data_IF_532751266428
#
_entry.id   IF_532751266428
#
_cell.length_a   1.000
_cell.length_b   1.000
_cell.length_c   1.000
_cell.angle_alpha   90.00
_cell.angle_beta   90.00
_cell.angle_gamma   90.00
#
_symmetry.space_group_name_H-M   'P 1'
#
loop_
_entity.id
_entity.type
_entity.pdbx_description
1 polymer ?
#
# COMPACT_ATOMS: atom_id res chain seq x y z
N UNK A 1 -23.24 60.93 -90.29
CA UNK A 1 -21.62 61.00 -89.85
C UNK A 1 -21.87 60.79 -88.21
N UNK A 2 -22.81 60.72 -87.54
CA UNK A 2 -22.76 60.60 -85.94
C UNK A 2 -22.94 59.00 -85.78
N UNK A 3 -22.98 57.83 -86.19
CA UNK A 3 -22.82 56.47 -85.86
C UNK A 3 -21.77 55.97 -86.12
N UNK A 4 -20.61 56.52 -86.54
CA UNK A 4 -19.42 56.28 -86.62
C UNK A 4 -18.60 56.27 -85.39
N UNK A 5 -18.87 57.24 -84.53
CA UNK A 5 -18.37 57.65 -83.74
C UNK A 5 -18.50 57.34 -82.08
N UNK A 6 -20.12 56.80 -82.37
CA UNK A 6 -20.72 56.21 -81.02
C UNK A 6 -19.92 54.39 -81.35
N UNK A 7 -19.44 53.97 -82.38
CA UNK A 7 -19.10 52.49 -82.45
C UNK A 7 -17.81 52.51 -82.18
N UNK A 8 -16.98 53.57 -82.12
CA UNK A 8 -15.40 53.52 -82.43
C UNK A 8 -15.05 53.93 -80.70
N UNK A 9 -16.32 54.39 -80.18
CA UNK A 9 -16.10 54.92 -78.40
C UNK A 9 -16.35 53.70 -77.61
N UNK A 10 -17.16 53.02 -78.50
CA UNK A 10 -17.88 51.56 -77.68
C UNK A 10 -16.57 50.52 -77.82
N UNK A 11 -16.16 50.20 -78.69
CA UNK A 11 -15.11 49.42 -79.09
C UNK A 11 -13.60 49.74 -78.27
N UNK A 12 -13.43 51.53 -78.25
CA UNK A 12 -12.13 51.59 -77.00
C UNK A 12 -12.77 51.12 -75.84
N UNK A 13 -14.19 51.64 -75.29
CA UNK A 13 -14.39 51.23 -73.83
C UNK A 13 -14.30 50.00 -73.75
N UNK A 14 -14.64 48.97 -74.29
CA UNK A 14 -14.60 47.81 -74.41
C UNK A 14 -12.76 46.95 -74.95
N UNK A 15 -12.17 46.95 -75.30
CA UNK A 15 -10.67 47.39 -75.40
C UNK A 15 -10.12 47.75 -73.82
N UNK A 16 -10.15 48.89 -73.40
CA UNK A 16 -9.72 49.48 -71.82
C UNK A 16 -10.47 48.36 -71.07
N UNK A 17 -11.48 48.18 -70.71
CA UNK A 17 -12.32 46.97 -69.79
C UNK A 17 -11.56 46.07 -70.11
N UNK A 18 -11.08 45.34 -70.84
CA UNK A 18 -10.08 43.92 -71.58
C UNK A 18 -9.21 44.12 -70.57
N UNK A 19 -8.25 44.78 -71.09
CA UNK A 19 -6.51 45.61 -70.78
C UNK A 19 -7.20 45.62 -69.01
N UNK A 20 -7.39 46.14 -68.40
CA UNK A 20 -7.81 46.24 -66.98
C UNK A 20 -8.12 44.96 -66.43
N UNK A 21 -9.30 44.39 -66.83
CA UNK A 21 -9.75 43.29 -66.09
C UNK A 21 -8.94 42.09 -65.25
N UNK A 22 -7.64 42.14 -66.30
CA UNK A 22 -6.81 40.30 -65.65
C UNK A 22 -5.88 41.38 -64.33
N UNK A 23 -6.08 42.31 -64.48
CA UNK A 23 -4.92 43.01 -63.32
C UNK A 23 -6.09 43.32 -62.43
N UNK A 24 -7.34 43.60 -62.29
CA UNK A 24 -8.30 43.54 -61.11
C UNK A 24 -8.25 42.18 -60.38
N UNK A 25 -8.35 41.24 -61.16
CA UNK A 25 -8.57 39.84 -60.84
C UNK A 25 -7.26 39.71 -60.25
N UNK A 26 -5.87 40.23 -60.88
CA UNK A 26 -4.43 39.23 -60.20
C UNK A 26 -4.55 40.03 -58.94
N UNK A 27 -4.78 41.20 -58.87
CA UNK A 27 -4.85 42.04 -57.71
C UNK A 27 -5.77 41.37 -56.60
N UNK A 28 -6.85 41.32 -56.82
CA UNK A 28 -8.27 40.77 -55.67
C UNK A 28 -7.65 39.53 -55.61
N UNK A 29 -7.23 38.64 -55.98
CA UNK A 29 -6.52 37.05 -55.60
C UNK A 29 -5.33 37.33 -54.86
N UNK A 30 -4.60 38.48 -54.87
CA UNK A 30 -2.99 38.40 -53.94
C UNK A 30 -4.14 38.67 -52.69
N UNK A 31 -4.92 39.86 -52.65
CA UNK A 31 -5.49 40.15 -51.39
C UNK A 31 -6.16 39.19 -51.01
N UNK A 32 -7.17 38.58 -51.54
CA UNK A 32 -8.14 37.64 -50.81
C UNK A 32 -7.40 36.12 -50.51
N UNK A 33 -5.81 35.96 -50.93
CA UNK A 33 -4.69 34.86 -50.42
C UNK A 33 -4.21 35.45 -49.38
N UNK A 34 -3.94 36.60 -49.20
CA UNK A 34 -3.05 37.30 -48.43
C UNK A 34 -3.72 37.34 -46.70
N UNK A 35 -5.12 37.83 -46.86
CA UNK A 35 -6.25 37.86 -45.81
C UNK A 35 -6.76 36.10 -45.54
N UNK A 36 -6.62 35.38 -46.24
CA UNK A 36 -6.94 33.97 -45.83
C UNK A 36 -5.74 33.31 -45.20
N UNK A 37 -4.52 33.64 -45.44
CA UNK A 37 -3.23 33.06 -44.79
C UNK A 37 -3.42 33.79 -43.34
N UNK A 38 -3.32 35.19 -43.30
CA UNK A 38 -3.19 35.74 -41.72
C UNK A 38 -3.77 35.22 -41.22
N UNK A 39 -5.42 35.19 -42.22
CA UNK A 39 -6.80 34.30 -40.73
C UNK A 39 -6.70 32.96 -40.43
N UNK A 40 -6.02 31.85 -41.49
CA UNK A 40 -5.53 30.45 -40.94
C UNK A 40 -4.48 30.66 -40.01
N UNK A 41 -3.68 31.43 -40.10
CA UNK A 41 -2.20 31.84 -39.33
C UNK A 41 -3.06 31.91 -37.87
N UNK A 42 -3.90 32.86 -37.60
CA UNK A 42 -4.44 33.64 -36.43
C UNK A 42 -5.50 32.37 -35.97
N UNK A 43 -6.33 31.69 -36.76
CA UNK A 43 -6.82 30.87 -35.97
C UNK A 43 -5.69 29.65 -35.91
N UNK A 44 -4.80 28.77 -36.11
CA UNK A 44 -4.16 27.74 -35.54
C UNK A 44 -3.50 28.67 -34.33
N UNK A 45 -2.64 29.79 -34.59
CA UNK A 45 -2.18 30.17 -33.21
C UNK A 45 -3.27 29.96 -32.10
N UNK A 46 -4.55 30.54 -32.48
CA UNK A 46 -5.13 30.57 -31.10
C UNK A 46 -5.71 29.15 -30.63
N UNK A 47 -5.93 28.50 -31.98
CA UNK A 47 -6.16 26.72 -31.41
C UNK A 47 -5.09 26.10 -30.54
N UNK A 48 -4.18 26.58 -31.18
CA UNK A 48 -2.30 25.80 -30.31
C UNK A 48 -2.32 26.36 -29.03
N UNK A 49 -2.77 27.76 -28.71
CA UNK A 49 -2.61 28.57 -27.18
C UNK A 49 -3.52 27.72 -26.71
N UNK A 50 -4.70 27.62 -27.07
CA UNK A 50 -5.99 26.74 -26.46
C UNK A 50 -5.50 25.41 -25.87
N UNK A 51 -4.86 24.57 -26.87
CA UNK A 51 -4.29 23.42 -26.56
C UNK A 51 -3.49 23.33 -25.47
N UNK A 52 -2.71 24.45 -25.48
CA UNK A 52 -1.21 24.15 -24.82
C UNK A 52 -1.71 24.87 -23.18
N UNK A 53 -3.08 25.50 -23.19
CA UNK A 53 -3.83 26.24 -21.79
C UNK A 53 -4.19 24.80 -21.19
N UNK A 54 -4.82 24.27 -21.98
CA UNK A 54 -5.62 22.46 -21.64
C UNK A 54 -4.84 21.60 -21.34
N UNK A 55 -3.75 22.00 -21.92
CA UNK A 55 -2.36 20.69 -21.43
C UNK A 55 -2.04 21.39 -20.20
N UNK A 56 -1.35 22.32 -19.65
CA UNK A 56 -1.22 23.43 -18.58
C UNK A 56 -2.07 22.76 -17.79
N UNK A 57 -3.54 23.12 -17.70
CA UNK A 57 -4.67 22.75 -16.84
C UNK A 57 -4.41 20.91 -16.20
N UNK A 58 -4.63 20.04 -17.45
CA UNK A 58 -4.48 18.81 -16.95
C UNK A 58 -3.68 18.16 -16.47
N UNK A 59 -1.95 19.02 -16.77
CA UNK A 59 -0.97 18.80 -15.91
C UNK A 59 -0.70 19.35 -14.65
N UNK A 60 -1.48 20.67 -13.82
CA UNK A 60 -1.91 20.87 -13.17
C UNK A 60 -2.98 20.18 -11.75
N UNK A 61 -3.70 19.66 -12.82
CA UNK A 61 -4.98 19.06 -11.68
C UNK A 61 -4.38 17.60 -11.70
N UNK A 62 -3.66 16.75 -12.37
CA UNK A 62 -3.19 15.75 -12.25
C UNK A 62 -2.08 15.80 -11.13
N UNK A 63 -1.25 16.78 -11.13
CA UNK A 63 -0.01 17.18 -9.60
C UNK A 63 -0.92 17.25 -8.40
N UNK A 64 -1.83 17.91 -8.46
CA UNK A 64 -2.86 18.05 -7.44
C UNK A 64 -3.30 17.17 -6.61
N UNK A 65 -3.94 16.08 -7.55
CA UNK A 65 -4.45 14.56 -7.40
C UNK A 65 -3.04 14.01 -6.78
N UNK A 66 -2.08 13.54 -7.24
CA UNK A 66 -0.91 12.92 -7.01
C UNK A 66 -0.43 13.65 -5.72
N UNK A 67 -0.70 15.22 -5.51
CA UNK A 67 -0.12 15.27 -4.18
C UNK A 67 -1.46 15.17 -3.07
N UNK A 68 -2.76 14.87 -3.46
CA UNK A 68 -3.68 14.34 -2.06
C UNK A 68 -3.51 13.18 -2.00
N UNK A 69 -3.00 12.22 -3.15
CA UNK A 69 -2.64 10.79 -2.98
C UNK A 69 -1.67 10.54 -2.21
N UNK A 70 -0.41 11.09 -2.10
CA UNK A 70 0.76 11.23 -1.73
C UNK A 70 0.92 10.98 0.21
N UNK A 71 -0.22 12.38 0.50
CA UNK A 71 -0.74 12.68 1.66
C UNK A 71 -1.54 11.64 2.44
N UNK A 72 -2.70 11.06 1.50
CA UNK A 72 -3.44 9.97 1.77
C UNK A 72 -2.69 8.92 2.64
N UNK A 73 -1.98 8.46 1.33
CA UNK A 73 -0.73 7.25 1.57
C UNK A 73 0.27 7.35 2.51
N UNK A 74 0.76 8.54 3.19
CA UNK A 74 1.88 8.86 4.54
C UNK A 74 0.86 8.62 5.38
N UNK A 75 -0.12 9.42 5.53
CA UNK A 75 -1.17 9.43 6.76
C UNK A 75 -1.71 8.03 7.06
N UNK A 76 -1.91 7.14 5.93
CA UNK A 76 -2.01 6.06 6.39
C UNK A 76 -1.42 4.92 6.68
N UNK A 77 0.37 5.46 6.49
CA UNK A 77 1.31 4.99 6.69
C UNK A 77 1.86 5.31 8.69
N UNK A 78 1.59 6.07 8.89
CA UNK A 78 1.65 6.54 9.81
C UNK A 78 0.95 6.20 10.64
N UNK A 79 -0.53 6.16 10.61
CA UNK A 79 -1.34 5.49 10.94
C UNK A 79 -1.20 3.40 11.40
N UNK A 80 -1.07 2.96 10.80
CA UNK A 80 -0.77 1.88 10.90
C UNK A 80 0.75 1.75 11.81
N UNK A 81 1.92 2.57 11.01
CA UNK A 81 2.95 2.37 12.43
C UNK A 81 2.78 2.86 13.85
N UNK A 82 1.59 3.46 13.91
CA UNK A 82 1.25 4.19 15.55
C UNK A 82 0.60 2.93 15.82
N UNK A 83 -0.49 1.77 15.20
CA UNK A 83 -1.12 1.06 15.65
C UNK A 83 0.25 -0.31 15.72
N UNK A 84 0.99 -0.93 15.01
CA UNK A 84 2.14 -1.50 15.10
C UNK A 84 2.90 -1.71 16.33
N UNK A 85 3.04 -0.13 16.85
CA UNK A 85 3.71 0.14 17.78
C UNK A 85 3.07 0.00 19.11
N UNK A 86 1.75 0.34 19.24
CA UNK A 86 1.10 0.02 20.17
C UNK A 86 0.56 -0.93 20.32
N UNK A 87 0.22 -1.98 19.60
CA UNK A 87 0.60 -3.14 19.52
C UNK A 87 1.55 -4.30 19.88
N UNK A 88 2.75 -3.82 19.60
CA UNK A 88 4.14 -3.85 20.13
C UNK A 88 4.24 -3.96 21.60
N UNK A 89 3.80 -2.77 22.41
CA UNK A 89 3.75 -1.87 23.59
C UNK A 89 2.92 -3.32 24.19
N UNK A 90 1.42 -3.35 23.87
CA UNK A 90 0.37 -4.25 24.14
C UNK A 90 0.69 -5.61 24.95
N UNK A 91 1.96 -6.36 23.68
CA UNK A 91 2.46 -7.72 23.86
C UNK A 91 3.56 -7.30 24.56
N UNK A 92 4.42 -6.53 25.03
CA UNK A 92 5.11 -6.49 25.72
C UNK A 92 4.90 -6.37 27.23
N UNK A 93 3.57 -5.65 27.52
CA UNK A 93 3.18 -5.54 28.77
C UNK A 93 1.92 -7.20 29.17
N UNK A 94 1.62 -7.62 28.24
CA UNK A 94 1.24 -9.26 28.32
C UNK A 94 1.97 -10.24 28.77
N UNK A 95 3.54 -10.39 27.89
CA UNK A 95 4.41 -10.86 28.01
C UNK A 95 4.86 -10.34 29.72
N UNK A 96 5.07 -9.22 30.55
CA UNK A 96 5.78 -9.05 31.29
C UNK A 96 4.69 -9.80 32.85
N UNK A 97 2.86 -9.31 32.06
CA UNK A 97 2.05 -9.70 32.91
C UNK A 97 2.11 -11.41 33.34
N UNK A 98 1.94 -11.87 31.86
CA UNK A 98 2.23 -13.54 31.69
C UNK A 98 3.70 -13.78 32.68
N UNK A 99 4.72 -13.25 32.55
CA UNK A 99 6.00 -13.66 33.65
C UNK A 99 5.72 -13.43 34.98
N UNK A 100 5.33 -12.27 35.26
CA UNK A 100 4.95 -11.59 36.34
C UNK A 100 3.48 -12.93 37.81
N UNK A 101 2.38 -13.09 36.64
CA UNK A 101 1.71 -14.27 37.15
C UNK A 101 2.02 -15.13 36.81
N UNK A 102 3.03 -16.11 35.90
CA UNK A 102 3.70 -17.08 36.57
C UNK A 102 5.00 -17.59 36.29
N UNK A 103 5.32 -16.77 37.51
CA UNK A 103 6.53 -17.01 38.42
C UNK A 103 7.40 -18.40 38.48
N UNK A 104 6.75 -19.41 37.93
CA UNK A 104 7.18 -20.58 37.24
C UNK A 104 7.73 -20.70 36.16
N UNK A 105 8.80 -19.87 36.04
CA UNK A 105 9.98 -20.83 35.35
C UNK A 105 9.88 -21.98 36.06
N UNK A 106 9.35 -23.56 35.34
CA UNK A 106 9.80 -24.58 35.43
C UNK A 106 10.92 -24.89 35.95
N UNK A 107 12.16 -24.98 36.90
CA UNK A 107 12.89 -25.36 36.98
C UNK A 107 13.56 -26.63 36.42
N UNK A 108 14.79 -27.43 36.39
CA UNK A 108 14.90 -28.56 36.39
C UNK A 108 14.99 -29.03 37.95
N UNK A 109 15.33 -28.22 39.05
CA UNK A 109 14.53 -28.62 40.17
C UNK A 109 13.34 -29.30 40.52
N UNK A 110 12.38 -28.35 40.11
CA UNK A 110 11.07 -28.93 40.05
C UNK A 110 10.70 -29.97 39.31
N UNK A 111 11.51 -30.46 38.08
CA UNK A 111 11.68 -31.49 37.70
C UNK A 111 12.34 -32.75 38.82
N UNK A 112 13.19 -32.86 38.71
CA UNK A 112 13.69 -33.62 39.74
C UNK A 112 13.06 -33.75 41.19
N UNK A 113 11.66 -32.55 41.58
CA UNK A 113 10.94 -32.64 42.56
C UNK A 113 10.33 -33.83 42.36
N UNK A 114 9.63 -33.80 40.72
CA UNK A 114 8.57 -34.27 40.80
C UNK A 114 8.73 -35.93 40.20
N UNK A 115 9.92 -36.60 39.90
CA UNK A 115 10.75 -37.52 39.93
C UNK A 115 10.93 -37.93 41.23
N UNK A 116 11.22 -37.28 42.22
CA UNK A 116 11.47 -37.96 43.75
C UNK A 116 10.18 -38.41 44.25
N UNK A 117 9.10 -37.56 43.60
CA UNK A 117 7.96 -37.72 44.52
C UNK A 117 7.24 -38.65 43.98
N UNK A 118 7.53 -39.04 42.63
CA UNK A 118 7.13 -40.36 41.79
C UNK A 118 7.67 -41.64 41.88
N UNK A 119 8.98 -41.79 42.42
CA UNK A 119 9.73 -42.97 43.09
C UNK A 119 8.88 -42.86 44.47
N UNK A 120 8.85 -41.71 45.47
CA UNK A 120 8.55 -41.89 46.91
C UNK A 120 7.22 -42.79 46.78
N UNK A 121 6.59 -42.06 45.74
CA UNK A 121 4.69 -42.87 45.76
C UNK A 121 4.94 -44.31 45.13
N UNK A 122 5.44 -45.02 44.23
CA UNK A 122 6.14 -46.15 43.79
C UNK A 122 6.87 -47.03 44.96
N UNK A 123 7.00 -46.51 45.77
CA UNK A 123 7.53 -47.08 47.39
C UNK A 123 6.42 -46.70 48.24
N UNK A 124 6.23 -46.05 48.30
CA UNK A 124 4.48 -46.42 48.99
C UNK A 124 3.75 -47.28 48.37
N UNK A 125 3.32 -47.30 47.35
CA UNK A 125 2.55 -48.30 46.27
C UNK A 125 2.99 -49.35 47.17
N UNK A 126 4.07 -49.89 47.05
CA UNK A 126 4.50 -51.27 47.61
C UNK A 126 4.94 -51.67 49.18
N UNK A 127 4.98 -50.47 49.46
CA UNK A 127 4.70 -51.16 51.01
C UNK A 127 3.23 -50.88 51.52
N UNK A 128 2.54 -50.69 50.98
CA UNK A 128 1.18 -50.31 51.54
C UNK A 128 0.49 -51.73 50.80
N UNK A 129 1.25 -52.56 49.59
CA UNK A 129 0.49 -53.63 48.81
C UNK A 129 1.18 -54.53 50.17
N UNK A 130 2.57 -54.55 50.16
CA UNK A 130 3.09 -55.35 51.39
C UNK A 130 2.20 -55.53 52.83
N UNK A 131 1.94 -54.38 53.19
CA UNK A 131 0.67 -54.19 54.50
C UNK A 131 -1.15 -54.56 54.16
N UNK A 132 -1.01 -54.98 52.61
CA UNK A 132 -2.35 -55.38 52.30
C UNK A 132 -3.77 -54.62 52.38
N UNK A 133 -3.37 -53.20 52.00
CA UNK A 133 -4.00 -51.45 52.49
C UNK A 133 -3.83 -51.72 50.78
N UNK A 134 -4.67 -52.73 49.80
CA UNK A 134 -4.95 -52.25 48.59
C UNK A 134 -5.27 -51.21 47.51
N UNK A 135 -6.47 -50.91 48.62
CA UNK A 135 -6.84 -49.60 48.29
C UNK A 135 -6.13 -48.03 48.21
N UNK A 136 -5.42 -47.92 49.02
CA UNK A 136 -3.99 -47.18 49.36
C UNK A 136 -3.19 -47.13 48.57
N UNK A 137 -2.80 -48.51 48.06
CA UNK A 137 -1.76 -49.01 47.48
C UNK A 137 -2.03 -48.67 45.92
N UNK A 138 -3.58 -49.10 45.27
CA UNK A 138 -4.10 -48.65 43.98
C UNK A 138 -4.03 -46.78 43.71
N UNK A 139 -4.95 -46.09 44.74
CA UNK A 139 -4.66 -44.89 45.00
C UNK A 139 -3.33 -44.28 45.13
N UNK A 140 -1.86 -44.61 45.76
CA UNK A 140 -0.71 -44.01 45.10
C UNK A 140 0.09 -44.60 44.14
N UNK A 141 -0.15 -46.06 43.53
CA UNK A 141 -0.01 -46.07 42.06
C UNK A 141 -0.55 -45.34 40.88
N UNK A 142 -1.94 -44.73 40.79
CA UNK A 142 -2.53 -43.77 39.89
C UNK A 142 -1.65 -42.27 40.49
N UNK A 143 -1.77 -42.18 41.44
CA UNK A 143 -0.84 -40.66 41.67
C UNK A 143 0.87 -40.53 41.14
N UNK A 144 1.35 -41.84 41.34
CA UNK A 144 2.63 -41.80 41.09
C UNK A 144 2.53 -41.81 39.62
N UNK A 145 1.79 -42.63 38.52
CA UNK A 145 1.71 -42.33 37.21
C UNK A 145 1.21 -40.82 36.76
N UNK A 146 0.25 -40.26 37.46
CA UNK A 146 -0.09 -39.11 37.41
C UNK A 146 0.97 -37.98 37.24
N UNK A 147 1.96 -38.16 38.59
CA UNK A 147 2.98 -37.31 38.59
C UNK A 147 3.97 -37.55 37.57
N UNK A 148 3.99 -38.76 37.29
CA UNK A 148 5.23 -39.02 36.30
C UNK A 148 4.96 -38.29 34.81
N UNK A 149 3.65 -38.27 34.19
CA UNK A 149 2.85 -37.94 33.00
C UNK A 149 3.34 -36.19 33.57
N UNK A 150 2.98 -35.57 34.32
CA UNK A 150 3.22 -34.15 34.58
C UNK A 150 4.91 -33.65 34.37
N UNK A 151 6.17 -34.82 35.02
CA UNK A 151 7.38 -34.70 35.37
C UNK A 151 7.44 -34.98 33.63
N UNK A 152 7.03 -35.24 32.70
CA UNK A 152 7.09 -35.13 31.53
C UNK A 152 7.02 -34.36 30.43
N UNK A 153 5.95 -34.07 30.76
CA UNK A 153 5.24 -32.71 30.12
C UNK A 153 6.19 -31.58 30.48
N UNK A 154 6.95 -31.49 31.81
CA UNK A 154 7.90 -30.71 32.58
C UNK A 154 8.93 -30.48 31.86
N UNK A 155 9.65 -31.96 31.34
CA UNK A 155 10.93 -32.13 30.83
C UNK A 155 10.99 -31.75 29.74
N UNK A 156 9.86 -32.10 28.34
CA UNK A 156 9.28 -31.49 27.35
C UNK A 156 9.77 -29.86 27.67
N UNK A 157 8.96 -29.17 28.18
CA UNK A 157 9.32 -27.91 28.45
C UNK A 157 10.00 -26.84 28.53
N UNK A 158 11.19 -27.76 29.74
CA UNK A 158 12.55 -27.39 29.94
C UNK A 158 13.31 -27.51 28.78
N UNK A 159 12.77 -28.69 27.46
CA UNK A 159 13.72 -28.65 26.67
C UNK A 159 13.57 -28.40 24.95
N UNK A 160 12.25 -27.68 25.28
CA UNK A 160 11.58 -26.72 24.16
C UNK A 160 11.86 -25.25 24.86
N UNK A 161 12.25 -24.93 25.55
CA UNK A 161 12.33 -23.69 25.57
C UNK A 161 13.70 -23.51 25.65
N UNK A 162 14.10 -22.71 24.37
CA UNK A 162 15.52 -22.36 23.94
C UNK A 162 16.12 -20.75 25.17
N UNK A 163 17.05 -21.01 25.61
CA UNK A 163 17.71 -20.44 26.15
C UNK A 163 17.42 -18.45 25.26
N UNK A 164 16.38 -17.97 25.96
CA UNK A 164 15.95 -16.54 25.19
C UNK A 164 15.99 -15.75 26.37
N UNK A 165 16.72 -15.78 27.68
CA UNK A 165 17.60 -15.47 28.26
C UNK A 165 19.05 -14.67 28.19
N UNK A 166 19.12 -14.98 27.02
CA UNK A 166 20.81 -14.45 26.41
C UNK A 166 21.14 -13.60 25.42
N UNK A 167 20.31 -12.57 25.14
CA UNK A 167 20.32 -12.00 23.86
C UNK A 167 19.29 -10.49 24.46
N UNK A 168 19.95 -9.56 25.56
CA UNK A 168 19.63 -8.84 25.47
C UNK A 168 20.60 -8.20 26.36
N UNK A 169 21.82 -7.52 25.84
CA UNK A 169 22.30 -6.67 26.00
C UNK A 169 23.21 -5.92 24.90
#
# INVERSE_FOLDING_TARGET
MQLHHYVLAISIGWMVTLIILPFLIAKTRRLAYNRGFEAGKAFHDQTLALQLQEAKNARDDLRTELQRARQAYEQQLAARQANITALKGSISELEARIMSYTGLAVTRADYELLIGTSETLRLAERTLDALKAQRQATAAAARAEGIDGLAKRVHTQLRDTPARAGVAA
#
